data_IF_002976622929
#
_entry.id   IF_002976622929
#
_cell.length_a   1.000
_cell.length_b   1.000
_cell.length_c   1.000
_cell.angle_alpha   90.00
_cell.angle_beta   90.00
_cell.angle_gamma   90.00
#
_symmetry.space_group_name_H-M   'P 1'
#
loop_
_entity.id
_entity.type
_entity.pdbx_description
1 polymer ?
#
# COMPACT_ATOMS: atom_id res chain seq x y z
N UNK A 1 33.81 -16.78 4.70
CA UNK A 1 33.61 -15.52 4.78
C UNK A 1 32.84 -14.43 3.89
N UNK A 2 31.18 -14.99 4.02
CA UNK A 2 30.05 -14.77 3.44
C UNK A 2 28.84 -14.85 4.59
N UNK A 3 29.36 -14.87 5.42
CA UNK A 3 28.14 -15.03 7.04
C UNK A 3 27.93 -13.83 7.62
N UNK A 4 29.22 -13.05 7.66
CA UNK A 4 29.54 -11.52 8.45
C UNK A 4 29.09 -10.26 7.74
N UNK A 5 28.78 -10.56 6.71
CA UNK A 5 28.38 -8.98 5.73
C UNK A 5 26.76 -9.07 5.78
N UNK A 6 26.11 -9.86 6.43
CA UNK A 6 24.57 -9.51 6.47
C UNK A 6 24.18 -8.96 7.49
N UNK A 7 25.20 -8.82 8.34
CA UNK A 7 24.87 -7.98 9.72
C UNK A 7 24.99 -6.87 10.14
N UNK A 8 25.84 -6.26 8.83
CA UNK A 8 26.04 -4.43 9.16
C UNK A 8 24.55 -4.18 8.38
N UNK A 9 24.25 -4.64 7.23
CA UNK A 9 23.09 -3.72 6.82
C UNK A 9 21.92 -3.57 7.74
N UNK A 10 21.74 -4.25 8.74
CA UNK A 10 20.49 -4.71 9.50
C UNK A 10 21.05 -3.68 10.70
N UNK A 11 21.56 -2.60 10.87
CA UNK A 11 21.99 -1.98 11.74
C UNK A 11 21.31 0.05 11.39
N UNK A 12 20.98 -0.02 10.17
CA UNK A 12 20.42 1.23 9.64
C UNK A 12 18.85 0.93 9.51
N UNK A 13 18.15 0.97 10.15
CA UNK A 13 16.67 0.50 10.33
C UNK A 13 15.94 1.45 9.39
N UNK A 14 16.02 1.33 8.10
CA UNK A 14 15.02 1.39 6.86
C UNK A 14 14.99 0.63 6.54
N UNK A 15 14.67 -0.61 6.92
CA UNK A 15 13.84 -1.39 6.25
C UNK A 15 11.88 -0.74 6.53
N UNK A 16 11.65 -0.05 5.46
CA UNK A 16 9.91 0.02 5.66
C UNK A 16 8.76 -1.12 5.79
N UNK A 17 8.84 -1.27 7.09
CA UNK A 17 8.17 -2.02 7.53
C UNK A 17 6.69 -2.13 7.27
N UNK A 18 6.47 -3.00 6.00
CA UNK A 18 4.88 -3.32 5.95
C UNK A 18 4.85 -4.20 7.44
N UNK A 19 4.21 -3.41 8.52
CA UNK A 19 3.76 -4.23 9.72
C UNK A 19 2.53 -4.55 9.22
N UNK A 20 2.84 -6.21 9.65
CA UNK A 20 1.59 -6.82 9.36
C UNK A 20 0.42 -6.55 10.67
N UNK A 21 0.07 -5.47 10.00
CA UNK A 21 -1.01 -4.69 11.28
C UNK A 21 -2.48 -4.09 10.50
N UNK A 22 -3.18 -4.03 10.32
CA UNK A 22 -4.36 -3.46 9.89
C UNK A 22 -5.14 -3.06 8.89
N UNK A 23 -4.86 -3.58 7.57
CA UNK A 23 -5.27 -3.05 6.29
C UNK A 23 -6.92 -2.60 6.08
N UNK A 24 -7.41 -2.42 7.63
CA UNK A 24 -8.88 -1.67 7.70
C UNK A 24 -9.33 -0.19 7.34
N UNK A 25 -8.11 0.93 8.15
CA UNK A 25 -8.16 2.41 7.74
C UNK A 25 -6.93 2.92 7.52
N UNK A 26 -6.30 3.67 6.39
CA UNK A 26 -5.24 4.06 6.15
C UNK A 26 -6.37 6.04 6.20
N UNK A 27 -5.67 6.20 7.18
CA UNK A 27 -6.74 7.63 8.05
C UNK A 27 -5.82 8.69 7.10
N UNK A 28 -4.43 8.23 6.64
CA UNK A 28 -3.53 9.43 5.85
C UNK A 28 -4.25 9.62 4.47
N UNK A 29 -4.89 8.51 3.88
CA UNK A 29 -5.86 9.16 3.00
C UNK A 29 -7.09 9.23 2.94
N UNK A 30 -7.90 9.75 4.00
CA UNK A 30 -8.81 10.12 4.33
C UNK A 30 -9.45 11.73 3.98
N UNK A 31 -8.37 12.08 3.22
CA UNK A 31 -8.30 13.45 2.74
C UNK A 31 -9.21 13.63 1.52
N UNK A 32 -8.95 12.41 0.87
CA UNK A 32 -9.45 12.02 -0.76
C UNK A 32 -10.69 11.72 -0.70
N UNK A 33 -11.30 11.25 0.35
CA UNK A 33 -13.14 11.23 0.62
C UNK A 33 -14.27 12.12 -0.11
N UNK A 34 -13.61 13.36 0.18
CA UNK A 34 -14.47 14.16 -0.71
C UNK A 34 -14.45 14.08 -1.80
N UNK A 35 -13.80 13.76 -2.87
CA UNK A 35 -13.30 14.28 -3.84
C UNK A 35 -13.26 12.82 -4.76
N UNK A 36 -13.65 11.46 -4.14
CA UNK A 36 -12.95 10.20 -4.31
C UNK A 36 -13.88 9.17 -3.23
N UNK A 37 -14.42 9.51 -2.05
CA UNK A 37 -15.03 8.28 -1.63
C UNK A 37 -14.37 7.31 -1.33
N UNK A 38 -14.92 6.03 -1.42
CA UNK A 38 -13.56 4.99 -0.81
C UNK A 38 -12.92 4.22 -2.44
N UNK A 39 -13.22 4.90 -3.53
CA UNK A 39 -11.96 4.28 -4.66
C UNK A 39 -10.92 4.10 -4.60
N UNK A 40 -9.95 5.13 -3.67
CA UNK A 40 -8.74 5.09 -3.33
C UNK A 40 -8.24 3.75 -2.12
N UNK A 41 -9.22 3.49 -1.49
CA UNK A 41 -9.42 1.85 -0.94
C UNK A 41 -9.40 0.75 -1.74
N UNK A 42 -10.43 0.91 -2.67
CA UNK A 42 -10.77 -0.38 -3.75
C UNK A 42 -9.33 -0.35 -4.45
N UNK A 43 -9.08 0.59 -5.04
CA UNK A 43 -7.50 0.79 -5.31
C UNK A 43 -6.60 -0.11 -4.76
N UNK A 44 -6.22 0.70 -3.62
CA UNK A 44 -5.20 -0.28 -2.61
C UNK A 44 -5.30 -1.81 -2.68
N UNK A 45 -6.57 -2.29 -2.81
CA UNK A 45 -6.99 -3.49 -2.36
C UNK A 45 -6.81 -4.52 -3.54
N UNK A 46 -6.92 -3.85 -4.80
CA UNK A 46 -6.34 -4.52 -6.14
C UNK A 46 -4.64 -4.11 -6.32
N UNK A 47 -4.11 -3.03 -5.98
CA UNK A 47 -3.10 -3.01 -5.76
C UNK A 47 -2.29 -4.44 -4.77
N UNK A 48 -3.15 -4.79 -3.78
CA UNK A 48 -2.22 -5.58 -2.79
C UNK A 48 -2.64 -7.28 -3.82
N UNK A 49 -3.74 -7.32 -4.16
CA UNK A 49 -4.26 -8.68 -4.57
C UNK A 49 -3.45 -8.95 -5.91
N UNK A 50 -3.16 -7.92 -7.19
CA UNK A 50 -2.38 -8.72 -7.98
C UNK A 50 -1.21 -7.72 -8.15
N UNK A 51 -0.69 -6.83 -7.86
CA UNK A 51 0.41 -6.13 -7.84
C UNK A 51 0.44 -5.09 -8.61
N UNK A 52 1.06 -4.02 -8.36
CA UNK A 52 1.42 -2.72 -9.26
C UNK A 52 1.38 -3.07 -11.11
N UNK A 53 1.84 -3.55 -11.50
CA UNK A 53 1.88 -3.87 -13.28
C UNK A 53 0.64 -4.31 -13.68
N UNK A 54 -0.33 -4.86 -12.93
CA UNK A 54 -1.26 -5.56 -13.18
C UNK A 54 -2.43 -4.30 -12.85
N UNK A 55 -2.07 -3.42 -11.49
CA UNK A 55 -3.31 -2.52 -11.56
C UNK A 55 -2.81 -1.39 -12.45
N UNK A 56 -1.88 -0.68 -13.18
CA UNK A 56 -1.41 0.01 -14.14
C UNK A 56 -2.08 -0.57 -15.63
N UNK A 57 -2.36 -1.54 -15.69
CA UNK A 57 -3.03 -2.51 -16.89
C UNK A 57 -4.39 -2.35 -16.60
N UNK A 58 -5.09 -1.97 -15.89
CA UNK A 58 -6.80 -2.71 -15.31
C UNK A 58 -7.19 -1.22 -14.77
N UNK A 59 -8.62 -1.17 -15.14
CA UNK A 59 -9.15 0.17 -14.69
C UNK A 59 -9.59 0.42 -13.49
N UNK A 60 -9.21 1.79 -13.31
CA UNK A 60 -9.06 2.35 -12.00
C UNK A 60 -10.45 2.61 -11.05
N UNK A 61 -10.54 2.69 -10.16
CA UNK A 61 -11.47 3.31 -9.70
C UNK A 61 -10.86 4.97 -9.00
N UNK A 62 -11.49 5.73 -9.86
CA UNK A 62 -11.70 7.53 -9.73
C UNK A 62 -12.73 8.15 -8.75
N UNK A 63 -13.92 7.46 -9.04
CA UNK A 63 -14.71 7.87 -7.98
C UNK A 63 -15.44 6.56 -7.63
N UNK A 64 -15.70 6.44 -6.00
CA UNK A 64 -17.00 5.55 -5.72
C UNK A 64 -17.75 6.34 -4.84
N UNK A 65 -19.15 6.41 -4.61
CA UNK A 65 -20.00 6.68 -3.19
C UNK A 65 -19.84 5.74 -2.35
N UNK A 66 -19.40 6.05 -1.06
CA UNK A 66 -19.61 5.73 0.06
C UNK A 66 -20.94 5.16 0.30
N UNK A 67 -20.83 3.53 0.15
CA UNK A 67 -22.09 3.32 0.53
C UNK A 67 -22.68 3.36 2.00
#
# INVERSE_FOLDING_TARGET
>A
MWSLLRRLLFSQGKGRQFSKGHSKRCEKLDFLKPNHGDAHLKNLRKIKKHGIEKFLGEKRYWYNKMK
#
